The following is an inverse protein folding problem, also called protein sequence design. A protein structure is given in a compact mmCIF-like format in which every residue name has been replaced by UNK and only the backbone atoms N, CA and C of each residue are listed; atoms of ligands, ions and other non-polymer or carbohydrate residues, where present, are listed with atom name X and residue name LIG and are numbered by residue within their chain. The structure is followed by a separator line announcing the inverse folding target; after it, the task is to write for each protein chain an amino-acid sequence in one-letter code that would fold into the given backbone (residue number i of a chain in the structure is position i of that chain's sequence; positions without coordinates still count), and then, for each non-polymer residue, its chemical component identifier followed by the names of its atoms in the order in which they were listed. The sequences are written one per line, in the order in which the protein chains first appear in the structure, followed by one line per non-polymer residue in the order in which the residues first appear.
data_IF_271360354396
#
_entry.id   IF_271360354396
#
_cell.length_a   1.000
_cell.length_b   1.000
_cell.length_c   1.000
_cell.angle_alpha   90.00
_cell.angle_beta   90.00
_cell.angle_gamma   90.00
#
_symmetry.space_group_name_H-M   'P 1'
#
loop_
_entity.id
_entity.type
_entity.pdbx_description
1 polymer ?
#
# COMPACT_ATOMS: atom_id res chain seq x y z
N UNK A 1 -10.77 13.54 -34.86
CA UNK A 1 -10.85 13.64 -33.14
C UNK A 1 -10.18 14.93 -32.59
N UNK A 2 -10.69 15.77 -32.05
CA UNK A 2 -9.77 17.19 -32.07
C UNK A 2 -8.71 17.29 -31.00
N UNK A 3 -7.29 18.07 -31.65
CA UNK A 3 -6.49 17.81 -30.54
C UNK A 3 -6.73 18.04 -28.92
N UNK A 4 -7.66 18.61 -28.34
CA UNK A 4 -7.93 18.91 -27.08
C UNK A 4 -8.48 17.66 -26.35
N UNK A 5 -8.70 16.75 -26.92
CA UNK A 5 -9.06 15.15 -26.28
C UNK A 5 -7.93 14.23 -26.47
N UNK A 6 -7.07 14.66 -27.61
CA UNK A 6 -5.73 13.40 -27.57
C UNK A 6 -4.74 14.16 -25.82
N UNK A 7 -4.99 15.64 -25.97
CA UNK A 7 -4.37 16.48 -24.80
C UNK A 7 -4.99 15.86 -23.46
N UNK A 8 -5.58 15.70 -23.15
CA UNK A 8 -6.86 15.74 -21.77
C UNK A 8 -6.37 14.09 -21.73
N UNK A 9 -6.31 13.06 -22.71
CA UNK A 9 -6.06 11.73 -22.43
C UNK A 9 -4.48 11.38 -22.37
N UNK A 10 -3.90 12.13 -22.55
CA UNK A 10 -1.87 12.00 -22.42
C UNK A 10 -1.64 13.01 -20.81
N UNK A 11 -2.81 13.18 -20.54
CA UNK A 11 -2.48 14.22 -18.97
C UNK A 11 -2.90 12.93 -17.99
N UNK A 12 -4.15 12.47 -18.28
CA UNK A 12 -4.73 11.54 -17.63
C UNK A 12 -3.94 10.25 -17.30
N UNK A 13 -3.62 9.84 -18.55
CA UNK A 13 -2.22 8.81 -18.52
C UNK A 13 -1.41 9.08 -17.59
N UNK A 14 -0.55 9.93 -17.71
CA UNK A 14 0.52 10.76 -17.05
C UNK A 14 -0.11 10.60 -15.35
N UNK A 15 -0.71 11.17 -14.99
CA UNK A 15 -1.37 10.80 -13.50
C UNK A 15 -1.65 10.00 -13.15
N UNK A 16 -2.17 8.60 -14.05
CA UNK A 16 -2.84 7.42 -13.47
C UNK A 16 -1.17 6.77 -13.54
N UNK A 17 -0.41 6.82 -14.31
CA UNK A 17 1.04 6.09 -14.24
C UNK A 17 2.06 6.50 -12.88
N UNK A 18 1.83 8.52 -12.71
CA UNK A 18 2.13 8.72 -11.39
C UNK A 18 2.07 8.15 -9.85
N UNK A 19 0.65 7.67 -9.78
CA UNK A 19 -0.31 7.58 -9.05
C UNK A 19 -0.20 5.98 -8.75
N UNK A 20 0.06 4.98 -9.98
CA UNK A 20 0.78 3.67 -9.86
C UNK A 20 2.21 3.65 -9.10
N UNK A 21 3.18 4.26 -9.79
CA UNK A 21 4.49 4.45 -8.95
C UNK A 21 4.37 4.78 -7.60
N UNK A 22 3.69 5.88 -7.14
CA UNK A 22 3.49 6.62 -5.80
C UNK A 22 3.11 5.26 -4.81
N UNK A 23 2.29 4.47 -5.14
CA UNK A 23 1.79 3.16 -4.57
C UNK A 23 2.78 1.94 -4.63
N UNK A 24 3.19 1.56 -5.35
CA UNK A 24 4.59 0.77 -5.57
C UNK A 24 5.55 1.10 -4.51
N UNK A 25 5.99 2.46 -4.60
CA UNK A 25 6.79 2.89 -3.88
C UNK A 25 6.43 3.11 -2.04
N UNK A 26 5.18 3.25 -1.92
CA UNK A 26 4.63 3.24 -0.85
C UNK A 26 4.48 1.63 -0.08
N UNK A 27 4.43 0.42 -1.20
CA UNK A 27 4.65 -0.60 -0.46
C UNK A 27 5.97 -0.96 -0.03
N UNK A 28 6.70 -0.71 -0.95
CA UNK A 28 8.31 -0.82 -0.72
C UNK A 28 8.69 -0.62 -0.25
N UNK A 29 8.21 0.79 0.80
CA UNK A 29 9.13 1.68 1.92
C UNK A 29 8.07 0.81 3.48
N UNK A 30 6.69 0.47 3.17
CA UNK A 30 6.64 -0.47 3.65
C UNK A 30 7.21 -1.79 4.62
N UNK A 31 7.34 -2.15 3.57
CA UNK A 31 8.96 -3.81 3.43
C UNK A 31 9.46 -3.33 4.19
N UNK A 32 10.18 -2.34 3.80
CA UNK A 32 11.56 -1.90 4.06
C UNK A 32 12.06 -1.46 5.37
N UNK A 33 10.59 -0.36 5.93
CA UNK A 33 10.31 -0.08 7.42
C UNK A 33 9.95 -1.28 8.34
N UNK A 34 9.23 -2.20 7.36
CA UNK A 34 8.85 -3.38 8.76
C UNK A 34 10.34 -4.27 9.05
N UNK A 35 10.74 -4.24 7.76
CA UNK A 35 12.45 -5.14 8.00
C UNK A 35 13.77 -4.86 9.47
N UNK A 36 13.52 -2.66 9.30
CA UNK A 36 14.29 -2.43 10.03
C UNK A 36 14.63 -2.85 11.47
N UNK A 37 15.66 -3.26 11.86
CA UNK A 37 16.06 -4.10 13.24
C UNK A 37 15.84 -2.58 13.98
N UNK A 38 15.07 -3.21 15.32
CA UNK A 38 15.22 -2.32 15.98
C UNK A 38 14.41 -1.30 16.94
N UNK A 39 13.21 -0.75 16.31
CA UNK A 39 12.40 0.49 16.23
C UNK A 39 11.39 0.47 17.02
N UNK A 40 10.77 1.03 18.28
CA UNK A 40 9.10 1.71 18.36
C UNK A 40 8.68 2.55 17.31
N UNK A 41 9.63 3.10 16.57
CA UNK A 41 8.64 4.03 15.25
C UNK A 41 8.09 2.91 14.29
N UNK A 42 9.26 1.78 14.07
CA UNK A 42 8.83 0.69 12.89
C UNK A 42 7.68 0.16 13.51
N UNK A 43 7.32 -0.11 14.57
CA UNK A 43 5.72 -0.55 15.45
C UNK A 43 5.01 0.90 15.11
N UNK A 44 5.33 1.70 15.43
CA UNK A 44 4.44 2.70 15.29
C UNK A 44 4.03 2.84 13.70
N UNK A 45 4.55 2.94 13.24
CA UNK A 45 4.39 3.14 11.45
C UNK A 45 3.39 2.06 10.99
N UNK A 46 4.40 1.12 11.27
CA UNK A 46 3.23 -0.27 11.03
C UNK A 46 1.92 -0.74 11.70
N UNK A 47 1.63 0.05 12.67
CA UNK A 47 0.44 -0.12 13.49
C UNK A 47 -0.56 0.78 13.08
N UNK A 48 -0.09 1.81 12.02
CA UNK A 48 -0.86 3.20 12.12
C UNK A 48 -2.26 2.86 11.25
N UNK A 49 -3.25 3.40 12.11
CA UNK A 49 -4.62 3.20 12.06
C UNK A 49 -5.32 4.05 10.69
N UNK A 50 -6.01 3.35 9.73
CA UNK A 50 -7.16 3.98 9.34
C UNK A 50 -8.10 4.86 9.40
N UNK A 51 -8.30 6.37 8.96
CA UNK A 51 -9.30 6.65 9.63
C UNK A 51 -10.41 6.31 10.27
N UNK A 52 -10.90 5.29 9.50
CA UNK A 52 -12.35 5.60 9.35
C UNK A 52 -13.02 4.07 9.81
N UNK A 53 -11.85 3.41 10.98
CA UNK A 53 -12.09 2.15 11.82
C UNK A 53 -12.30 2.19 13.53
N UNK A 54 -13.50 2.67 13.73
CA UNK A 54 -13.70 2.74 15.67
C UNK A 54 -14.12 1.05 15.72
N UNK A 55 -13.03 0.12 16.60
CA UNK A 55 -12.97 -0.56 16.93
C UNK A 55 -12.57 -0.53 18.78
N UNK A 56 -13.65 -1.80 19.15
CA UNK A 56 -13.58 -2.19 20.74
C UNK A 56 -11.70 -2.48 21.38
N UNK A 57 -11.67 -2.01 22.64
CA UNK A 57 -10.72 -2.44 22.87
C UNK A 57 -10.01 -4.04 22.82
N UNK A 58 -9.18 -4.11 22.69
CA UNK A 58 -8.65 -6.38 23.15
C UNK A 58 -8.15 -6.57 21.76
N UNK A 59 -9.02 -6.22 20.24
CA UNK A 59 -9.15 -6.51 19.06
C UNK A 59 -7.60 -5.94 18.63
N UNK A 60 -6.52 -7.01 17.74
CA UNK A 60 -5.70 -6.26 16.68
C UNK A 60 -6.89 -5.67 16.06
N UNK A 61 -5.81 -4.36 15.76
CA UNK A 61 -6.20 -2.99 14.59
C UNK A 61 -6.08 -3.77 13.27
N UNK A 62 -7.33 -4.08 12.45
CA UNK A 62 -6.80 -3.83 10.70
C UNK A 62 -5.66 -3.27 10.27
N UNK A 63 -4.78 -3.22 10.09
CA UNK A 63 -4.17 -1.69 8.83
C UNK A 63 -4.34 -2.79 7.41
N UNK A 64 -3.74 -1.79 7.11
CA UNK A 64 -4.20 -2.38 5.24
C UNK A 64 -3.14 -3.06 4.80
N UNK A 65 -1.99 -3.24 4.91
CA UNK A 65 -1.04 -4.22 4.77
C UNK A 65 -1.89 -6.07 5.18
N UNK A 66 -2.47 -5.84 6.38
CA UNK A 66 -3.47 -6.89 6.91
C UNK A 66 -4.05 -7.25 6.06
N UNK A 67 -5.08 -6.35 5.33
CA UNK A 67 -6.29 -6.75 4.39
C UNK A 67 -5.63 -6.98 2.78
N UNK A 68 -4.31 -7.01 2.86
CA UNK A 68 -3.86 -7.23 1.58
C UNK A 68 -2.47 -8.24 1.19
N UNK A 69 -1.94 -8.42 2.57
CA UNK A 69 -1.28 -10.05 2.63
C UNK A 69 -1.66 -11.01 3.45
N UNK A 70 -2.72 -10.62 4.66
CA UNK A 70 -3.57 -11.58 5.28
C UNK A 70 -2.95 -11.52 6.81
N UNK A 71 -3.47 -12.52 7.86
CA UNK A 71 -3.13 -12.41 9.14
C UNK A 71 -1.57 -12.19 9.18
N UNK A 72 -0.73 -13.60 8.21
CA UNK A 72 0.51 -13.22 8.53
C UNK A 72 1.71 -12.60 7.47
N UNK A 73 0.70 -11.52 7.63
CA UNK A 73 1.44 -10.46 6.67
C UNK A 73 3.34 -9.70 7.48
N UNK A 74 3.05 -9.71 8.46
CA UNK A 74 4.69 -9.72 9.13
C UNK A 74 5.41 -10.66 8.28
N UNK A 75 5.39 -11.93 8.49
CA UNK A 75 6.02 -13.09 8.12
C UNK A 75 6.23 -13.11 7.07
N UNK A 76 5.53 -12.78 6.11
CA UNK A 76 5.34 -12.21 4.56
C UNK A 76 6.47 -11.34 4.18
N UNK A 77 6.21 -10.20 4.90
CA UNK A 77 7.23 -8.81 4.69
C UNK A 77 8.66 -9.02 4.71
N UNK A 78 9.22 -10.29 6.09
CA UNK A 78 10.39 -10.89 5.78
C UNK A 78 10.74 -11.41 4.68
N UNK A 79 9.87 -12.22 4.59
CA UNK A 79 10.21 -13.32 3.13
C UNK A 79 9.91 -12.16 1.75
N UNK A 80 10.74 -11.31 1.17
CA UNK A 80 10.99 -10.61 0.37
C UNK A 80 10.12 -10.84 -1.40
N UNK A 81 9.92 -11.85 -1.66
CA UNK A 81 9.11 -12.68 -2.62
C UNK A 81 8.09 -12.59 -2.28
N UNK A 82 7.55 -12.82 -1.27
CA UNK A 82 6.02 -13.23 -0.51
C UNK A 82 5.31 -11.45 -0.89
N UNK A 83 6.25 -10.98 -0.62
CA UNK A 83 6.14 -9.02 -0.06
C UNK A 83 6.16 -8.53 -1.57
N UNK A 84 6.54 -8.98 -2.26
CA UNK A 84 6.42 -8.49 -3.97
C UNK A 84 5.56 -8.79 -4.16
N UNK A 85 4.92 -9.81 -4.48
CA UNK A 85 4.08 -10.59 -4.76
C UNK A 85 2.62 -9.76 -4.44
N UNK A 86 2.84 -9.43 -3.06
CA UNK A 86 1.54 -9.00 -2.70
C UNK A 86 1.08 -7.39 -2.82
N UNK A 87 2.50 -7.08 -3.76
CA UNK A 87 2.67 -5.24 -4.28
C UNK A 87 1.41 -4.92 -5.68
N UNK A 88 1.75 -6.33 -6.49
CA UNK A 88 0.77 -5.65 -7.78
C UNK A 88 -0.69 -6.01 -7.15
N UNK A 89 -1.34 -6.63 -6.39
CA UNK A 89 -2.60 -7.04 -5.59
C UNK A 89 -2.89 -5.62 -4.64
N UNK A 90 -2.03 -4.91 -4.43
CA UNK A 90 -2.05 -4.18 -3.60
C UNK A 90 -2.12 -2.61 -4.53
N UNK A 91 -1.33 -2.42 -5.77
CA UNK A 91 -1.51 -1.39 -6.56
C UNK A 91 -2.89 -1.67 -7.76
N UNK A 92 -3.48 -2.55 -8.05
CA UNK A 92 -4.93 -3.06 -8.42
C UNK A 92 -5.76 -2.41 -7.53
N UNK A 93 -5.68 -2.73 -6.33
CA UNK A 93 -6.96 -2.69 -5.38
C UNK A 93 -6.88 -1.33 -5.01
N UNK A 94 -5.99 -0.48 -4.83
CA UNK A 94 -5.77 0.62 -4.44
C UNK A 94 -6.69 1.83 -5.53
N UNK A 95 -6.49 1.25 -7.42
CA UNK A 95 -6.65 1.92 -8.62
C UNK A 95 -7.64 1.08 -8.52
N UNK A 96 -8.91 0.24 -8.10
CA UNK A 96 -9.67 0.05 -8.46
C UNK A 96 -10.71 0.61 -7.43
N UNK A 97 -10.37 1.52 -5.97
CA UNK A 97 -11.49 1.98 -4.86
C UNK A 97 -11.22 2.98 -4.90
N UNK A 98 -10.79 4.01 -5.94
CA UNK A 98 -10.80 5.28 -6.41
C UNK A 98 -11.03 5.66 -7.59
#
# INVERSE_FOLDING_TARGET
MTKKYVHISEIIIKLVDGLHHSQHLKWKWAGHVARAPGDRRVKRVTTWWDPGNHRNRGRPKETMYKKIAGNNWKRKEEYRKAWRLSEEIYTQKVTMTE
#
